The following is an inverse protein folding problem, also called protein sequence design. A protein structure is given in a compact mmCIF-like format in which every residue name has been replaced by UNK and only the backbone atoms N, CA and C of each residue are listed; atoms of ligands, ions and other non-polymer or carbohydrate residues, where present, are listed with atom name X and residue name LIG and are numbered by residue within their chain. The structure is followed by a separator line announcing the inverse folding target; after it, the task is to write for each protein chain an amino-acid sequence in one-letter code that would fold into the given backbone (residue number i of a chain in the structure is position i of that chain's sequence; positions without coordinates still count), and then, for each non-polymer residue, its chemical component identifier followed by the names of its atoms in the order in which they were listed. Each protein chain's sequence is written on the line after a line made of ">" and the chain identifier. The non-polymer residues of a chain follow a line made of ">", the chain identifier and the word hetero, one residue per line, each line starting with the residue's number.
data_IF_745738752991
#
_entry.id   IF_745738752991
#
_cell.length_a   1.000
_cell.length_b   1.000
_cell.length_c   1.000
_cell.angle_alpha   90.00
_cell.angle_beta   90.00
_cell.angle_gamma   90.00
#
_symmetry.space_group_name_H-M   'P 1'
#
loop_
_entity.id
_entity.type
_entity.pdbx_description
1 polymer ?
#
# COMPACT_ATOMS: atom_id res chain seq x y z
N UNK A 1 5.55 -37.95 -5.56
CA UNK A 1 5.91 -36.82 -4.61
C UNK A 1 4.16 -36.19 -4.71
N UNK A 2 3.79 -36.93 -3.37
CA UNK A 2 2.01 -36.42 -3.29
C UNK A 2 2.54 -34.76 -2.94
N UNK A 3 1.43 -34.05 -3.87
CA UNK A 3 1.25 -32.97 -3.48
C UNK A 3 0.69 -32.74 -2.15
N UNK A 4 0.97 -31.60 -1.36
CA UNK A 4 1.14 -31.11 -0.15
C UNK A 4 -0.65 -30.48 -0.61
N UNK A 5 -1.59 -31.31 0.32
CA UNK A 5 -2.82 -30.59 0.53
C UNK A 5 -2.61 -29.77 1.79
N UNK A 6 -3.46 -28.40 1.31
CA UNK A 6 -3.56 -26.72 1.53
C UNK A 6 -4.49 -27.58 2.68
N UNK A 7 -4.12 -27.26 4.35
CA UNK A 7 -4.90 -27.66 5.63
C UNK A 7 -5.66 -26.18 5.94
N UNK A 8 -6.98 -26.79 6.94
CA UNK A 8 -7.15 -25.75 7.73
C UNK A 8 -6.66 -24.82 8.45
N UNK A 9 -5.20 -25.07 9.16
CA UNK A 9 -3.94 -24.36 9.85
C UNK A 9 -3.73 -23.03 8.53
N UNK A 10 -3.09 -23.90 7.42
CA UNK A 10 -2.84 -22.75 6.43
C UNK A 10 -3.52 -22.23 6.10
N UNK A 11 -4.80 -22.25 6.12
CA UNK A 11 -5.96 -21.30 5.10
C UNK A 11 -6.07 -20.14 6.87
N UNK A 12 -5.85 -20.62 7.89
CA UNK A 12 -6.00 -19.75 9.18
C UNK A 12 -4.97 -18.65 9.10
N UNK A 13 -3.76 -19.44 8.74
CA UNK A 13 -2.95 -18.25 9.08
C UNK A 13 -2.24 -17.57 7.72
N UNK A 14 -3.17 -17.97 6.78
CA UNK A 14 -3.11 -16.70 5.44
C UNK A 14 -4.29 -15.94 5.95
N UNK A 15 -5.65 -16.38 6.68
CA UNK A 15 -6.43 -15.12 6.94
C UNK A 15 -5.64 -14.20 7.71
N UNK A 16 -5.15 -14.77 8.79
CA UNK A 16 -4.08 -13.72 9.52
C UNK A 16 -3.51 -12.84 8.95
N UNK A 17 -2.69 -13.46 7.94
CA UNK A 17 -1.68 -12.48 7.02
C UNK A 17 -2.63 -11.44 6.38
N UNK A 18 -3.83 -11.66 6.05
CA UNK A 18 -5.00 -10.97 4.59
C UNK A 18 -5.67 -10.09 6.10
N UNK A 19 -6.09 -10.09 7.32
CA UNK A 19 -6.76 -9.19 8.26
C UNK A 19 -5.21 -8.48 8.60
N UNK A 20 -4.25 -9.23 8.93
CA UNK A 20 -2.92 -7.63 9.12
C UNK A 20 -2.18 -6.84 7.67
N UNK A 21 -2.57 -7.88 6.35
CA UNK A 21 -2.78 -6.73 5.28
C UNK A 21 -3.64 -5.51 4.84
N UNK A 22 -5.02 -5.93 5.73
CA UNK A 22 -6.35 -5.03 5.60
C UNK A 22 -5.89 -4.05 6.22
N UNK A 23 -5.34 -4.28 7.93
CA UNK A 23 -5.34 -3.41 9.03
C UNK A 23 -4.28 -2.31 8.47
N UNK A 24 -3.13 -2.82 7.49
CA UNK A 24 -2.18 -1.64 7.12
C UNK A 24 -2.47 -0.91 6.00
N UNK A 25 -3.50 -1.21 5.22
CA UNK A 25 -3.91 -0.26 4.28
C UNK A 25 -5.21 0.95 5.20
N UNK A 26 -5.65 -0.12 6.37
CA UNK A 26 -6.56 0.94 6.72
C UNK A 26 -5.48 2.14 7.81
N UNK A 27 -4.54 1.72 8.13
CA UNK A 27 -3.83 3.30 8.91
C UNK A 27 -2.94 3.43 7.96
N UNK A 28 -2.79 3.21 6.90
CA UNK A 28 -2.34 4.03 5.65
C UNK A 28 -3.51 4.96 5.09
N UNK A 29 -4.60 4.70 4.78
CA UNK A 29 -5.79 5.28 4.90
C UNK A 29 -5.93 6.85 5.48
N UNK A 30 -5.81 6.26 6.92
CA UNK A 30 -6.22 7.41 7.47
C UNK A 30 -4.85 8.28 7.99
N UNK A 31 -3.56 8.03 8.18
CA UNK A 31 -2.40 8.66 7.67
C UNK A 31 -2.31 9.92 6.47
N UNK A 32 -3.12 9.15 5.18
CA UNK A 32 -2.62 10.01 4.08
C UNK A 32 -3.62 10.91 4.28
N UNK A 33 -5.11 10.54 5.04
CA UNK A 33 -6.11 11.53 4.92
C UNK A 33 -5.52 12.75 6.30
N UNK A 34 -5.13 12.66 7.38
CA UNK A 34 -4.54 13.26 8.10
C UNK A 34 -3.62 14.30 7.69
N UNK A 35 -2.55 13.78 6.93
CA UNK A 35 -1.08 14.33 6.61
C UNK A 35 -1.58 15.48 5.23
N UNK A 36 -2.81 15.19 4.67
CA UNK A 36 -3.20 16.09 3.26
C UNK A 36 -3.49 17.37 4.33
N UNK A 37 -4.08 17.37 5.37
CA UNK A 37 -4.32 18.29 6.24
C UNK A 37 -3.72 19.26 6.41
N UNK A 38 -2.28 18.30 7.42
CA UNK A 38 -1.44 19.23 7.96
C UNK A 38 -0.38 19.41 7.38
N UNK A 39 0.11 19.28 5.87
CA UNK A 39 0.78 19.69 4.75
C UNK A 39 0.45 20.88 4.39
N UNK A 40 1.58 22.06 4.20
CA UNK A 40 0.68 23.22 3.46
C UNK A 40 1.28 22.99 2.33
N UNK A 41 2.06 22.39 1.58
CA UNK A 41 2.98 22.34 0.26
C UNK A 41 1.48 21.59 -0.72
N UNK A 42 1.48 22.11 -1.78
CA UNK A 42 0.13 21.83 -2.65
C UNK A 42 0.37 20.31 -3.23
N UNK A 43 1.55 20.23 -3.64
CA UNK A 43 2.72 18.78 -4.26
C UNK A 43 1.97 17.64 -3.38
N UNK A 44 2.88 17.82 -1.78
CA UNK A 44 2.14 17.12 -1.11
C UNK A 44 0.68 16.98 -0.33
N UNK A 45 -0.17 17.57 -0.80
CA UNK A 45 -1.62 17.20 -0.64
C UNK A 45 -2.46 16.81 -1.46
N UNK A 46 -1.69 16.92 -3.14
CA UNK A 46 -2.06 16.38 -4.28
C UNK A 46 -1.67 15.03 -3.57
N UNK A 47 -0.51 14.55 -3.58
CA UNK A 47 -0.12 13.41 -3.49
C UNK A 47 -0.81 12.38 -2.05
N UNK A 48 -0.77 13.06 -1.20
CA UNK A 48 -1.64 12.01 0.00
C UNK A 48 -2.78 11.74 -0.54
N UNK A 49 -3.17 12.87 -1.01
CA UNK A 49 -5.07 12.58 -1.49
C UNK A 49 -5.00 11.51 -2.49
N UNK A 50 -3.90 11.44 -3.39
CA UNK A 50 -3.50 10.26 -4.37
C UNK A 50 -3.55 8.94 -3.48
N UNK A 51 -2.80 9.25 -2.44
CA UNK A 51 -2.29 8.00 -2.01
C UNK A 51 -3.40 7.47 -0.78
N UNK A 52 -4.39 8.16 -0.51
CA UNK A 52 -5.94 8.13 0.62
C UNK A 52 -6.77 7.59 -0.45
N UNK A 53 -6.73 7.81 -1.94
CA UNK A 53 -7.55 7.14 -3.00
C UNK A 53 -7.57 5.85 -3.30
N UNK A 54 -5.99 5.77 -3.50
CA UNK A 54 -5.11 4.42 -3.54
C UNK A 54 -5.54 3.26 -2.30
N UNK A 55 -5.70 3.49 -1.20
CA UNK A 55 -5.51 3.16 0.79
C UNK A 55 -7.11 2.44 0.15
N UNK A 56 -7.82 3.20 0.12
CA UNK A 56 -9.45 3.07 0.24
C UNK A 56 -9.87 2.00 -0.75
N UNK A 57 -9.62 2.29 -2.15
CA UNK A 57 -9.59 1.32 -2.88
C UNK A 57 -9.31 0.05 -2.72
N UNK A 58 -7.82 0.11 -2.00
CA UNK A 58 -7.11 -1.07 -1.67
C UNK A 58 -7.97 -1.95 -0.56
N UNK A 59 -8.29 -1.54 0.63
CA UNK A 59 -9.26 -1.51 1.92
C UNK A 59 -10.08 -2.53 1.60
N UNK A 60 -10.82 -1.81 0.25
CA UNK A 60 -12.36 -2.39 0.15
C UNK A 60 -12.02 -3.57 -1.02
N UNK A 61 -11.19 -3.11 -1.84
CA UNK A 61 -10.87 -4.95 -2.30
C UNK A 61 -10.50 -5.99 -1.92
N UNK A 62 -9.34 -5.83 -0.69
CA UNK A 62 -8.97 -6.53 0.61
C UNK A 62 -10.21 -7.19 1.32
N UNK A 63 -10.95 -6.27 1.82
CA UNK A 63 -12.17 -6.72 2.45
C UNK A 63 -13.23 -7.67 2.28
N UNK A 64 -13.56 -7.36 0.54
CA UNK A 64 -14.03 -8.18 -0.36
C UNK A 64 -13.63 -9.48 -0.86
N UNK A 65 -12.29 -9.12 -0.71
CA UNK A 65 -11.69 -11.07 -0.67
C UNK A 65 -11.45 -11.84 0.14
N UNK A 66 -11.06 -11.04 1.78
CA UNK A 66 -10.87 -11.99 3.00
C UNK A 66 -12.60 -12.24 3.02
N UNK A 67 -13.63 -12.00 3.05
CA UNK A 67 -14.99 -11.68 3.13
C UNK A 67 -15.46 -13.13 2.58
N UNK A 68 -15.40 -13.12 0.84
CA UNK A 68 -15.31 -13.98 0.45
C UNK A 68 -14.77 -15.30 0.78
N UNK A 69 -13.68 -15.38 0.97
CA UNK A 69 -12.28 -16.58 1.13
C UNK A 69 -13.23 -17.08 2.49
N UNK A 70 -13.52 -16.04 3.77
CA UNK A 70 -13.91 -16.34 5.37
C UNK A 70 -15.48 -17.34 4.75
N UNK A 71 -16.28 -16.76 4.04
CA UNK A 71 -17.54 -17.55 3.64
C UNK A 71 -17.57 -18.75 2.85
N UNK A 72 -16.35 -18.91 2.28
CA UNK A 72 -15.89 -20.43 1.29
C UNK A 72 -14.88 -21.30 1.79
N UNK A 73 -14.59 -20.93 3.11
CA UNK A 73 -13.42 -21.48 3.44
C UNK A 73 -12.17 -21.87 2.48
N UNK A 74 -11.90 -20.77 1.42
CA UNK A 74 -11.32 -21.14 0.19
C UNK A 74 -10.76 -19.86 -0.52
N UNK A 75 -9.28 -19.79 -1.00
CA UNK A 75 -9.14 -19.01 -2.01
C UNK A 75 -9.34 -18.59 -3.26
N UNK A 76 -10.20 -17.81 -3.72
CA UNK A 76 -10.56 -17.93 -5.36
C UNK A 76 -9.72 -17.60 -6.16
N UNK A 77 -10.16 -18.79 -7.23
CA UNK A 77 -9.21 -18.21 -8.30
C UNK A 77 -9.17 -16.50 -8.70
N UNK A 78 -8.24 -16.17 -9.07
CA UNK A 78 -8.20 -14.86 -9.87
C UNK A 78 -8.33 -13.64 -8.81
N UNK A 79 -7.65 -13.53 -7.81
CA UNK A 79 -8.24 -12.57 -6.58
C UNK A 79 -7.34 -11.51 -6.69
N UNK A 80 -6.43 -11.35 -7.59
CA UNK A 80 -5.12 -10.63 -7.62
C UNK A 80 -5.49 -10.15 -8.88
N UNK A 81 -6.71 -10.25 -10.09
CA UNK A 81 -7.47 -9.83 -10.76
C UNK A 81 -8.53 -8.95 -9.65
N UNK A 82 -8.97 -8.64 -8.93
CA UNK A 82 -9.75 -8.13 -8.53
C UNK A 82 -9.16 -6.72 -7.65
N UNK A 83 -7.71 -6.90 -7.22
CA UNK A 83 -6.91 -5.72 -6.77
C UNK A 83 -6.57 -5.34 -7.73
N UNK A 84 -6.05 -5.89 -8.69
CA UNK A 84 -5.48 -4.96 -10.18
C UNK A 84 -6.42 -3.93 -10.84
N UNK A 85 -7.70 -4.79 -10.76
CA UNK A 85 -8.54 -3.84 -11.07
C UNK A 85 -8.88 -2.25 -10.36
N UNK A 86 -9.00 -2.85 -8.71
CA UNK A 86 -9.15 -2.08 -7.90
C UNK A 86 -7.46 -0.76 -7.95
N UNK A 87 -6.68 -1.20 -7.86
CA UNK A 87 -5.81 -0.01 -8.01
C UNK A 87 -5.55 0.85 -9.46
N UNK A 88 -5.87 -0.07 -10.76
CA UNK A 88 -6.03 0.97 -12.08
C UNK A 88 -7.27 1.39 -11.85
N UNK A 89 -8.15 1.26 -11.34
CA UNK A 89 -9.19 2.34 -11.25
C UNK A 89 -8.89 3.79 -10.41
N UNK A 90 -7.72 4.03 -9.73
CA UNK A 90 -7.44 5.14 -9.06
C UNK A 90 -6.37 5.60 -10.48
N UNK A 91 -6.71 7.08 -9.90
CA UNK A 91 -6.31 7.76 -11.17
C UNK A 91 -4.43 7.99 -11.02
N UNK A 92 -3.71 8.19 -11.98
CA UNK A 92 -2.37 8.19 -12.03
C UNK A 92 -2.10 9.29 -10.69
N UNK A 93 -0.37 8.30 -10.46
CA UNK A 93 0.03 8.88 -9.33
C UNK A 93 0.38 10.75 -9.78
N UNK A 94 0.80 11.40 -9.11
CA UNK A 94 1.23 12.74 -9.80
C UNK A 94 2.62 12.86 -9.39
N UNK A 95 2.81 13.50 -10.61
CA UNK A 95 4.35 13.39 -10.46
C UNK A 95 4.89 14.60 -9.64
N UNK A 96 6.16 14.51 -9.20
CA UNK A 96 6.82 15.52 -8.19
C UNK A 96 7.40 16.86 -9.20
N UNK A 97 6.75 17.90 -9.05
CA UNK A 97 7.03 19.42 -9.95
C UNK A 97 7.78 19.77 -9.12
N UNK A 98 9.28 20.31 -9.75
CA UNK A 98 10.10 21.16 -9.03
C UNK A 98 9.40 23.04 -8.89
N UNK A 99 9.12 23.06 -10.36
CA UNK A 99 8.26 24.43 -10.71
C UNK A 99 7.11 25.12 -10.03
N UNK A 100 6.76 23.86 -9.14
CA UNK A 100 5.30 24.48 -8.68
C UNK A 100 5.44 25.12 -7.22
N UNK A 101 6.18 25.74 -6.75
CA UNK A 101 6.88 26.28 -5.74
C UNK A 101 6.45 25.66 -4.73
N UNK A 102 6.55 26.21 -3.34
CA UNK A 102 6.44 25.95 -2.39
C UNK A 102 7.64 26.19 -1.41
N UNK A 103 7.79 26.26 -0.09
CA UNK A 103 8.72 26.02 0.94
C UNK A 103 8.22 24.83 1.64
N UNK A 104 8.99 23.76 1.41
CA UNK A 104 8.79 22.63 2.52
C UNK A 104 9.18 22.75 3.72
N UNK A 105 8.64 22.98 4.63
CA UNK A 105 8.69 23.00 6.30
C UNK A 105 9.08 22.16 7.11
N UNK A 106 8.91 21.93 8.25
CA UNK A 106 9.27 20.78 8.85
C UNK A 106 7.79 19.53 9.03
N UNK A 107 6.81 20.09 9.02
CA UNK A 107 5.99 19.55 8.82
C UNK A 107 5.86 18.29 7.52
N UNK A 108 6.30 18.73 6.40
CA UNK A 108 6.33 18.02 5.06
C UNK A 108 7.63 17.25 4.83
N UNK A 109 8.42 17.57 5.64
CA UNK A 109 9.79 16.97 5.80
C UNK A 109 9.68 15.56 6.65
N UNK A 110 8.79 15.89 7.97
CA UNK A 110 8.37 15.16 8.93
C UNK A 110 7.81 13.83 8.39
N UNK A 111 6.27 14.11 8.10
CA UNK A 111 5.13 13.13 7.22
C UNK A 111 5.93 12.79 6.23
N UNK A 112 6.36 13.01 5.12
CA UNK A 112 7.28 11.96 4.08
C UNK A 112 7.85 11.31 4.76
N UNK A 113 8.92 11.57 6.22
CA UNK A 113 9.44 10.13 6.45
C UNK A 113 8.36 9.10 7.43
N UNK A 114 7.41 9.54 7.75
CA UNK A 114 6.74 8.77 8.06
C UNK A 114 5.70 7.79 6.99
N UNK A 115 5.42 8.41 6.30
CA UNK A 115 5.08 7.57 4.87
C UNK A 115 5.68 6.62 4.05
N UNK A 116 7.20 7.19 4.13
CA UNK A 116 8.13 5.83 3.70
C UNK A 116 8.53 4.68 4.68
N UNK A 117 8.19 5.18 5.74
CA UNK A 117 9.03 3.93 6.98
C UNK A 117 7.15 3.21 6.81
N UNK A 118 6.09 4.17 6.15
CA UNK A 118 4.97 3.55 6.25
C UNK A 118 5.13 2.70 5.00
N UNK A 119 5.03 2.42 4.33
CA UNK A 119 5.25 2.06 3.05
C UNK A 119 5.86 0.67 2.80
N UNK A 120 7.20 0.79 3.27
CA UNK A 120 8.37 -0.11 3.73
C UNK A 120 7.66 -1.12 4.33
N UNK A 121 6.70 -0.69 6.04
CA UNK A 121 5.88 -1.68 6.48
C UNK A 121 5.29 -2.61 5.76
N UNK A 122 4.59 -2.12 4.79
CA UNK A 122 3.11 -2.80 4.24
C UNK A 122 3.97 -3.55 3.51
N UNK A 123 4.77 -3.44 2.16
CA UNK A 123 5.99 -4.25 1.65
C UNK A 123 6.17 -5.17 2.50
N UNK A 124 6.84 -4.97 3.50
CA UNK A 124 7.50 -6.06 4.13
C UNK A 124 6.27 -7.18 4.71
N UNK A 125 4.99 -6.48 5.13
CA UNK A 125 4.06 -7.69 5.58
C UNK A 125 4.03 -8.22 4.38
N UNK A 126 3.22 -8.06 2.91
CA UNK A 126 3.13 -8.45 2.10
C UNK A 126 4.17 -9.49 1.49
N UNK A 127 5.69 -9.02 1.85
CA UNK A 127 6.37 -10.24 1.09
C UNK A 127 6.55 -10.99 2.06
N UNK A 128 6.19 -10.94 3.65
CA UNK A 128 6.51 -11.97 4.14
C UNK A 128 5.64 -13.35 3.98
N UNK A 129 4.28 -12.40 3.80
CA UNK A 129 2.67 -13.28 3.51
C UNK A 129 2.91 -14.03 2.39
N UNK A 130 3.35 -13.76 1.28
CA UNK A 130 4.12 -14.17 0.32
C UNK A 130 5.08 -15.48 0.17
N UNK A 131 5.92 -15.39 1.07
CA UNK A 131 6.51 -16.27 1.39
C UNK A 131 6.24 -17.63 2.24
N UNK A 132 4.96 -17.36 3.27
CA UNK A 132 4.58 -18.41 3.91
C UNK A 132 3.60 -18.45 3.45
N UNK A 133 2.55 -17.99 2.19
CA UNK A 133 1.57 -18.57 1.84
C UNK A 133 1.80 -19.85 1.00
N UNK A 134 0.84 -20.87 1.57
CA UNK A 134 0.80 -22.32 0.83
C UNK A 134 0.25 -22.14 -0.45
N UNK A 135 -1.37 -22.20 -0.51
CA UNK A 135 -2.25 -21.58 -1.18
C UNK A 135 -1.85 -20.74 -2.79
N UNK A 136 -1.69 -21.53 -3.52
CA UNK A 136 -0.78 -20.41 -5.14
C UNK A 136 -1.78 -19.41 -5.06
N UNK A 137 -2.58 -19.06 -5.05
CA UNK A 137 -3.84 -17.96 -5.33
C UNK A 137 -3.46 -16.68 -4.63
N UNK A 138 -3.37 -17.06 -3.04
CA UNK A 138 -2.64 -15.98 -2.18
C UNK A 138 -1.80 -15.40 -2.00
N UNK A 139 -0.95 -16.61 -2.23
CA UNK A 139 0.76 -16.36 -3.08
C UNK A 139 0.94 -15.61 -3.94
N UNK A 140 0.50 -15.57 -5.17
CA UNK A 140 0.13 -14.62 -6.61
C UNK A 140 -0.31 -13.04 -5.82
N UNK A 141 -1.42 -13.07 -5.13
CA UNK A 141 -1.77 -12.12 -5.08
C UNK A 141 -1.00 -11.61 -3.80
N UNK A 142 0.15 -11.77 -2.74
CA UNK A 142 1.04 -10.98 -2.34
C UNK A 142 2.19 -10.63 -2.64
N UNK A 143 2.18 -11.76 -4.10
CA UNK A 143 3.46 -11.36 -4.70
C UNK A 143 3.38 -10.17 -5.63
N UNK A 144 1.67 -9.39 -5.70
CA UNK A 144 1.28 -8.70 -6.76
C UNK A 144 2.09 -7.40 -6.05
N UNK A 145 1.12 -7.66 -4.25
CA UNK A 145 0.89 -6.37 -3.70
C UNK A 145 2.56 -6.48 -3.40
N UNK A 146 3.17 -6.62 -2.97
CA UNK A 146 4.53 -6.21 -2.43
C UNK A 146 5.37 -5.29 -3.56
N UNK A 147 5.03 -5.37 -4.48
CA UNK A 147 6.22 -4.67 -5.44
C UNK A 147 5.69 -3.04 -5.50
N UNK A 148 4.07 -3.05 -5.48
CA UNK A 148 3.21 -2.22 -5.31
C UNK A 148 3.79 -1.12 -4.08
N UNK A 149 4.06 -1.20 -2.99
CA UNK A 149 4.20 -0.55 -1.93
C UNK A 149 5.69 -0.02 -1.89
N UNK A 150 6.26 -1.09 -2.71
CA UNK A 150 7.86 -0.96 -2.82
C UNK A 150 7.61 0.43 -4.03
N UNK A 151 7.19 0.28 -4.91
CA UNK A 151 7.02 2.19 -5.99
C UNK A 151 6.24 2.84 -5.32
N UNK A 152 5.27 2.76 -4.27
CA UNK A 152 5.02 3.90 -3.41
C UNK A 152 5.87 4.46 -2.85
N UNK A 153 7.09 3.44 -1.79
CA UNK A 153 7.86 3.97 -1.16
C UNK A 153 8.45 5.10 -2.12
N UNK A 154 9.12 4.41 -3.08
CA UNK A 154 9.58 5.07 -4.00
C UNK A 154 9.63 6.49 -4.40
N UNK A 155 8.38 6.66 -5.06
CA UNK A 155 7.53 7.83 -5.12
C UNK A 155 7.95 8.70 -3.76
N UNK A 156 7.56 8.51 -2.90
CA UNK A 156 7.57 9.10 -2.08
C UNK A 156 9.17 9.93 -1.39
N UNK A 157 10.24 8.27 -1.75
CA UNK A 157 11.90 8.85 -1.27
C UNK A 157 12.08 10.07 -2.66
N UNK A 158 11.35 9.99 -3.83
CA UNK A 158 11.35 11.17 -4.98
C UNK A 158 11.04 12.14 -4.45
N UNK A 159 9.86 12.65 -4.02
CA UNK A 159 9.48 13.77 -3.31
C UNK A 159 10.34 14.11 -2.07
N UNK A 160 10.69 13.55 -1.53
CA UNK A 160 11.79 13.65 -0.37
C UNK A 160 12.73 14.13 -0.62
N UNK A 161 13.56 13.83 -1.91
CA UNK A 161 14.87 14.27 -2.13
C UNK A 161 14.66 15.47 -3.77
N UNK A 162 13.42 15.62 -4.20
CA UNK A 162 12.79 16.73 -4.32
C UNK A 162 12.80 18.23 -3.80
N UNK A 163 11.78 17.60 -2.75
CA UNK A 163 12.13 18.77 -1.11
C UNK A 163 13.53 18.78 -0.83
N UNK A 164 13.95 18.16 -0.39
CA UNK A 164 15.25 18.24 0.07
C UNK A 164 16.36 19.10 -0.56
N UNK A 165 16.44 19.28 -2.15
CA UNK A 165 17.15 19.74 -3.05
C UNK A 165 16.82 21.60 -2.82
N UNK A 166 15.62 21.54 -2.53
CA UNK A 166 14.95 22.87 -2.40
C UNK A 166 15.57 24.00 -1.39
N UNK A 167 15.51 22.93 -0.10
CA UNK A 167 16.20 23.55 1.57
C UNK A 167 17.48 23.91 1.39
N UNK A 168 18.19 22.94 0.20
CA UNK A 168 20.12 22.65 0.62
C UNK A 168 20.36 24.34 -0.94
N UNK A 169 19.63 24.35 -1.57
CA UNK A 169 20.07 25.57 -2.45
C UNK A 169 19.93 26.85 -2.23
N UNK A 170 19.19 27.01 -0.82
CA UNK A 170 19.17 28.82 -0.14
C UNK A 170 19.95 28.59 0.67
#
# INVERSE_FOLDING_TARGET
>A
MGAFKHTQQDFNDEMNDMELGLEKEQDCREFYLQSAEQVSDARLKALYGWFADAATARVAALDAVRAAAAESQSWAAGIDEQIKAADSAVSPAPAFELAAGGKPGKAEITTLRQAIELEKGVASVYFTAAQRAREPNIRAFYRYLAPIETDHKQLLESYFDGLMKQVIKK
#
